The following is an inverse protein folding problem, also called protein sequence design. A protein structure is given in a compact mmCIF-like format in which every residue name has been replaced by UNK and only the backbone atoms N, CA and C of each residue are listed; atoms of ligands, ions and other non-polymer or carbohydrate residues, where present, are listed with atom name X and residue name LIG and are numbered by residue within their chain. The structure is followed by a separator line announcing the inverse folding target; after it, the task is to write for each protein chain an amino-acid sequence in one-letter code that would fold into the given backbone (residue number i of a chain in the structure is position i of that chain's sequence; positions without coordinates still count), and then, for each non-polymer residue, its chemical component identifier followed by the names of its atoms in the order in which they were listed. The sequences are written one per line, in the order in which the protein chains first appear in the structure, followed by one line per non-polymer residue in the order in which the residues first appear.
data_IF_420137057703
#
_entry.id   IF_420137057703
#
_cell.length_a   1.000
_cell.length_b   1.000
_cell.length_c   1.000
_cell.angle_alpha   90.00
_cell.angle_beta   90.00
_cell.angle_gamma   90.00
#
_symmetry.space_group_name_H-M   'P 1'
#
loop_
_entity.id
_entity.type
_entity.pdbx_description
1 polymer ?
#
# COMPACT_ATOMS: atom_id res chain seq x y z
N UNK A 1 11.11 2.40 2.66
CA UNK A 1 10.09 2.42 2.13
C UNK A 1 10.59 0.81 1.15
N UNK A 2 8.96 0.06 0.61
CA UNK A 2 8.98 -1.34 0.35
C UNK A 2 9.94 -1.10 -1.14
N UNK A 3 9.75 -0.48 -2.19
CA UNK A 3 10.24 -0.28 -3.24
C UNK A 3 11.65 -0.17 -2.95
N UNK A 4 12.66 0.33 -2.82
CA UNK A 4 13.94 0.01 -2.56
C UNK A 4 14.35 -1.22 -1.59
N UNK A 5 13.73 -1.58 -1.15
CA UNK A 5 14.13 -3.00 -1.04
C UNK A 5 13.70 -4.26 -1.38
N UNK A 6 12.63 -4.20 -2.20
CA UNK A 6 12.79 -4.85 -3.18
C UNK A 6 13.94 -4.92 -4.33
N UNK A 7 14.06 -3.75 -4.78
CA UNK A 7 15.05 -3.29 -5.38
C UNK A 7 16.51 -3.82 -5.48
N UNK A 8 16.66 -3.95 -4.02
CA UNK A 8 18.20 -4.18 -2.92
C UNK A 8 18.22 -5.88 -3.48
N UNK A 9 16.37 -6.51 -3.06
CA UNK A 9 16.81 -7.93 -3.34
C UNK A 9 17.10 -8.23 -4.49
N UNK A 10 16.27 -7.92 -5.93
CA UNK A 10 16.43 -7.66 -7.33
C UNK A 10 17.99 -7.86 -7.57
N UNK A 11 18.84 -6.92 -6.96
CA UNK A 11 20.18 -6.80 -7.81
C UNK A 11 21.28 -7.88 -6.86
N UNK A 12 20.89 -8.32 -5.47
CA UNK A 12 21.17 -9.21 -4.84
C UNK A 12 21.08 -10.72 -5.49
N UNK A 13 20.47 -10.60 -7.14
CA UNK A 13 20.12 -12.19 -7.93
C UNK A 13 18.92 -12.42 -7.26
N UNK A 14 17.75 -11.88 -7.01
CA UNK A 14 16.15 -12.56 -6.48
C UNK A 14 15.85 -12.60 -8.02
N UNK A 15 15.22 -13.91 -8.12
CA UNK A 15 14.50 -14.22 -9.23
C UNK A 15 12.93 -12.97 -8.91
N UNK A 16 12.45 -12.53 -10.06
CA UNK A 16 11.40 -12.17 -10.29
C UNK A 16 10.02 -12.35 -8.99
N UNK A 17 9.95 -13.51 -9.43
CA UNK A 17 8.69 -14.09 -8.76
C UNK A 17 9.00 -13.71 -7.28
N UNK A 18 10.10 -13.92 -6.45
CA UNK A 18 10.51 -13.46 -4.99
C UNK A 18 9.85 -12.17 -4.79
N UNK A 19 11.01 -10.85 -5.72
CA UNK A 19 10.49 -9.71 -5.44
C UNK A 19 9.37 -9.04 -5.73
N UNK A 20 8.57 -9.75 -6.90
CA UNK A 20 6.73 -9.44 -6.70
C UNK A 20 6.28 -9.94 -5.47
N UNK A 21 6.61 -11.04 -5.10
CA UNK A 21 5.80 -11.64 -3.67
C UNK A 21 6.00 -10.35 -2.61
N UNK A 22 7.42 -10.13 -2.60
CA UNK A 22 7.73 -9.22 -1.59
C UNK A 22 6.90 -7.72 -1.79
N UNK A 23 6.92 -7.07 -3.00
CA UNK A 23 5.93 -5.75 -3.21
C UNK A 23 4.71 -5.97 -2.79
N UNK A 24 4.06 -7.31 -3.22
CA UNK A 24 2.52 -7.18 -3.15
C UNK A 24 2.28 -7.42 -1.30
N UNK A 25 2.82 -8.57 -0.77
CA UNK A 25 2.20 -8.86 0.45
C UNK A 25 2.85 -7.31 1.46
N UNK A 26 3.72 -6.89 1.56
CA UNK A 26 4.95 -5.67 2.62
C UNK A 26 3.46 -5.09 2.55
N UNK A 27 2.87 -4.21 1.45
CA UNK A 27 2.35 -2.87 2.01
C UNK A 27 1.03 -3.28 2.88
N UNK A 28 0.56 -4.33 2.46
CA UNK A 28 -0.83 -5.09 3.48
C UNK A 28 -0.26 -5.88 4.66
N UNK A 29 0.31 -6.65 4.64
CA UNK A 29 0.26 -6.74 6.09
C UNK A 29 0.81 -6.34 6.88
N UNK A 30 1.29 -5.32 6.84
CA UNK A 30 1.62 -4.26 8.15
C UNK A 30 0.98 -4.28 9.29
N UNK A 31 1.53 -4.51 10.59
CA UNK A 31 1.07 -3.88 12.16
C UNK A 31 -0.30 -3.22 11.68
N UNK A 32 0.48 -1.83 11.55
CA UNK A 32 -0.18 -0.87 11.30
C UNK A 32 -1.42 -1.06 10.34
N UNK A 33 -1.11 -1.44 9.13
CA UNK A 33 -2.33 -1.45 8.48
C UNK A 33 -3.44 -2.72 9.15
N UNK A 34 -3.16 -3.24 9.92
CA UNK A 34 -3.83 -4.68 10.36
C UNK A 34 -4.79 -3.88 11.40
N UNK A 35 -3.83 -2.94 12.52
CA UNK A 35 -4.65 -2.28 13.20
C UNK A 35 -5.80 -1.23 12.38
N UNK A 36 -5.51 -0.36 11.63
CA UNK A 36 -6.43 0.86 11.22
C UNK A 36 -7.45 -0.53 10.51
N UNK A 37 -7.77 -1.53 10.20
CA UNK A 37 -8.56 -2.29 9.38
C UNK A 37 -9.07 -2.92 10.44
N UNK A 38 -9.27 -3.52 11.66
CA UNK A 38 -9.47 -4.08 12.55
C UNK A 38 -10.29 -2.59 13.26
N UNK A 39 -10.36 -1.24 13.53
CA UNK A 39 -10.70 -0.37 13.55
C UNK A 39 -11.48 0.53 13.19
N UNK A 40 -11.81 -0.20 11.83
CA UNK A 40 -12.70 0.50 10.42
C UNK A 40 -13.67 -0.40 10.13
N UNK A 41 -12.96 -1.42 9.65
CA UNK A 41 -13.44 -2.48 8.33
C UNK A 41 -14.21 -3.42 9.41
N UNK A 42 -14.26 -3.91 10.22
CA UNK A 42 -14.78 -5.18 10.80
C UNK A 42 -13.08 -6.37 11.07
N UNK A 43 -13.28 -7.25 12.03
CA UNK A 43 -12.44 -8.22 12.50
C UNK A 43 -12.21 -9.49 11.04
N UNK A 44 -13.91 -9.49 10.54
CA UNK A 44 -13.24 -10.49 8.96
C UNK A 44 -12.57 -9.71 7.75
N UNK A 45 -12.63 -8.79 7.78
CA UNK A 45 -12.19 -7.78 6.92
C UNK A 45 -10.25 -8.17 7.32
N UNK A 46 -9.99 -7.88 8.15
CA UNK A 46 -9.10 -7.50 9.53
C UNK A 46 -8.00 -9.12 9.01
N UNK A 47 -8.85 -10.22 8.93
CA UNK A 47 -7.92 -12.01 9.44
C UNK A 47 -8.18 -12.02 7.84
N UNK A 48 -9.17 -11.67 6.57
CA UNK A 48 -9.38 -11.83 5.38
C UNK A 48 -8.13 -11.22 4.36
N UNK A 49 -7.96 -10.27 4.88
CA UNK A 49 -6.50 -9.11 4.34
C UNK A 49 -5.53 -9.60 4.36
N UNK A 50 -4.74 -9.84 4.97
CA UNK A 50 -3.22 -10.74 4.88
C UNK A 50 -3.46 -12.17 4.64
N UNK A 51 -4.21 -12.75 4.77
CA UNK A 51 -4.96 -14.36 4.03
C UNK A 51 -4.65 -14.23 2.74
N UNK A 52 -5.75 -13.43 2.21
CA UNK A 52 -6.01 -13.26 0.93
C UNK A 52 -4.64 -12.78 -0.09
N UNK A 53 -4.39 -11.66 0.62
CA UNK A 53 -2.99 -11.18 -0.29
C UNK A 53 -1.27 -11.71 -0.10
N UNK A 54 -1.31 -12.84 0.93
CA UNK A 54 -0.26 -13.67 1.15
C UNK A 54 -0.05 -14.46 -0.31
N UNK A 55 -2.24 -15.18 -0.31
CA UNK A 55 -2.29 -15.97 -1.33
C UNK A 55 -1.67 -15.33 -2.76
N UNK A 56 -2.47 -13.94 -2.97
CA UNK A 56 -2.08 -13.25 -4.40
C UNK A 56 -0.66 -12.91 -4.47
N UNK A 57 0.27 -12.93 -3.52
CA UNK A 57 1.70 -12.74 -3.48
C UNK A 57 2.47 -13.93 -3.70
N UNK A 58 1.89 -15.14 -3.00
CA UNK A 58 2.35 -16.41 -3.46
C UNK A 58 2.29 -16.82 -5.25
N UNK A 59 0.73 -16.57 -5.37
CA UNK A 59 0.61 -17.04 -6.77
C UNK A 59 1.10 -15.99 -7.98
N UNK A 60 1.70 -14.59 -7.67
CA UNK A 60 2.09 -13.60 -8.46
C UNK A 60 3.55 -14.16 -8.65
N UNK A 61 4.20 -15.00 -7.30
CA UNK A 61 5.65 -15.18 -7.43
C UNK A 61 5.80 -15.80 -8.15
N UNK A 62 4.76 -16.96 -7.69
CA UNK A 62 5.33 -18.53 -8.86
C UNK A 62 5.14 -18.49 -10.28
N UNK A 63 3.70 -17.72 -10.39
CA UNK A 63 3.55 -17.78 -12.35
C UNK A 63 4.74 -16.75 -12.73
N UNK A 64 4.84 -15.64 -11.59
CA UNK A 64 6.12 -15.34 -12.51
C UNK A 64 7.67 -15.83 -13.05
N UNK A 65 7.57 -16.70 -11.91
CA UNK A 65 9.20 -17.29 -11.84
C UNK A 65 9.14 -18.69 -13.07
N UNK A 66 7.73 -19.49 -13.09
CA UNK A 66 7.45 -20.39 -14.23
C UNK A 66 7.68 -20.04 -15.83
N UNK A 67 7.00 -18.55 -15.77
CA UNK A 67 7.25 -17.81 -17.12
C UNK A 67 8.88 -17.67 -17.47
N UNK A 68 9.01 -17.08 -16.28
CA UNK A 68 10.84 -16.90 -16.51
C UNK A 68 11.82 -17.83 -17.27
N UNK A 69 11.07 -19.12 -16.54
CA UNK A 69 11.70 -20.24 -16.85
C UNK A 69 11.68 -20.44 -18.46
N UNK A 70 10.40 -20.22 -18.78
CA UNK A 70 9.89 -20.81 -20.20
C UNK A 70 10.60 -19.86 -21.46
N UNK A 71 11.04 -18.51 -20.89
CA UNK A 71 11.61 -17.49 -21.48
C UNK A 71 13.25 -17.80 -21.80
N UNK A 72 13.76 -18.44 -20.63
CA UNK A 72 14.94 -18.82 -20.68
C UNK A 72 15.58 -20.27 -21.48
N UNK A 73 14.53 -20.98 -21.68
CA UNK A 73 14.13 -22.19 -22.34
C UNK A 73 14.23 -21.71 -24.00
N UNK A 74 13.95 -20.86 -24.22
CA UNK A 74 13.77 -20.47 -25.72
C UNK A 74 14.73 -19.80 -26.50
N UNK A 75 15.86 -19.02 -25.77
CA UNK A 75 17.22 -18.34 -25.54
C UNK A 75 18.24 -19.48 -25.12
N UNK A 76 18.74 -20.41 -25.76
CA UNK A 76 19.58 -21.29 -25.64
C UNK A 76 20.71 -20.77 -26.29
N UNK A 77 21.45 -20.23 -25.17
CA UNK A 77 22.56 -19.95 -25.19
C UNK A 77 23.47 -19.94 -23.45
N UNK A 78 23.24 -21.02 -22.33
CA UNK A 78 23.77 -20.97 -21.48
C UNK A 78 25.26 -20.95 -21.00
N UNK A 79 26.09 -19.61 -21.35
CA UNK A 79 27.04 -19.11 -20.87
C UNK A 79 27.32 -18.32 -20.05
N UNK A 80 26.43 -18.28 -18.99
CA UNK A 80 27.13 -17.75 -17.59
C UNK A 80 26.93 -18.25 -16.60
N UNK A 81 27.31 -19.38 -16.15
CA UNK A 81 27.46 -19.34 -14.08
C UNK A 81 26.51 -19.42 -13.67
N UNK A 82 25.56 -20.92 -14.37
CA UNK A 82 25.47 -21.71 -12.60
C UNK A 82 26.80 -21.80 -11.89
N UNK A 83 26.95 -20.94 -10.83
CA UNK A 83 27.86 -20.74 -9.52
C UNK A 83 27.39 -21.13 -8.30
N UNK A 84 27.60 -22.58 -7.89
CA UNK A 84 27.59 -22.39 -6.82
C UNK A 84 29.19 -22.26 -5.61
N UNK A 85 28.70 -21.19 -5.30
CA UNK A 85 29.66 -20.72 -4.01
C UNK A 85 29.37 -20.33 -3.05
N UNK A 86 29.24 -21.04 -1.50
CA UNK A 86 30.10 -21.30 -0.66
C UNK A 86 30.70 -19.53 -0.23
N UNK A 87 30.13 -20.21 1.01
CA UNK A 87 30.27 -19.27 2.18
C UNK A 87 31.97 -19.03 2.48
N UNK A 88 32.47 -18.30 1.75
CA UNK A 88 33.88 -17.20 2.77
C UNK A 88 34.45 -16.19 2.56
N UNK A 89 34.28 -15.05 3.50
CA UNK A 89 34.61 -13.75 3.65
C UNK A 89 33.56 -12.88 3.99
N UNK A 90 33.22 -12.07 5.03
CA UNK A 90 32.46 -11.05 5.34
C UNK A 90 33.12 -10.22 4.93
N UNK A 91 32.67 -9.28 3.41
CA UNK A 91 32.99 -8.03 2.81
C UNK A 91 32.17 -6.91 3.18
N UNK A 92 32.08 -6.36 3.89
CA UNK A 92 31.05 -4.92 3.58
C UNK A 92 31.34 -4.08 2.44
N UNK A 93 30.14 -4.37 1.58
CA UNK A 93 30.73 -3.01 0.45
C UNK A 93 29.22 -2.11 0.54
N UNK A 94 29.74 -0.99 1.55
CA UNK A 94 29.74 0.23 1.58
C UNK A 94 30.41 1.00 0.90
N UNK A 95 29.80 1.31 0.04
CA UNK A 95 29.99 2.68 -1.03
C UNK A 95 29.75 3.89 -1.01
N UNK A 96 30.12 4.79 0.53
CA UNK A 96 30.16 6.18 0.37
C UNK A 96 30.92 6.09 1.74
N UNK A 97 31.79 7.29 1.92
CA UNK A 97 32.81 7.64 2.69
C UNK A 97 32.00 8.23 4.02
N UNK A 98 32.88 7.66 5.18
CA UNK A 98 32.61 7.86 6.52
C UNK A 98 31.61 6.65 7.11
N UNK A 99 32.38 5.71 7.18
CA UNK A 99 32.36 4.71 7.88
C UNK A 99 33.41 5.25 9.04
N UNK A 100 32.34 6.31 9.80
CA UNK A 100 33.01 6.85 11.76
C UNK A 100 31.89 5.74 12.18
N UNK A 101 32.92 5.44 12.97
CA UNK A 101 31.72 4.56 14.09
C UNK A 101 30.47 5.41 15.32
N UNK A 102 29.65 5.63 14.72
CA UNK A 102 28.48 6.31 14.94
C UNK A 102 27.72 5.12 15.66
N UNK A 103 27.59 5.48 17.14
CA UNK A 103 26.84 4.61 18.32
C UNK A 103 25.52 4.43 17.62
N UNK A 104 25.73 2.96 18.65
CA UNK A 104 23.88 2.18 18.41
C UNK A 104 23.30 3.83 18.43
N UNK A 105 23.60 4.31 19.20
CA UNK A 105 22.94 5.69 19.74
C UNK A 105 22.38 6.63 18.79
N UNK A 106 23.48 7.30 18.27
CA UNK A 106 23.51 8.36 16.87
C UNK A 106 22.96 7.64 15.22
N UNK A 107 23.00 6.48 15.39
CA UNK A 107 22.30 5.65 14.29
C UNK A 107 20.94 5.66 14.32
N UNK A 108 20.40 5.64 15.84
CA UNK A 108 18.80 5.49 16.14
C UNK A 108 18.19 6.51 15.97
N UNK A 109 18.92 8.03 16.62
CA UNK A 109 18.81 9.51 16.13
C UNK A 109 18.41 9.67 14.86
N UNK A 110 19.91 9.72 14.54
CA UNK A 110 19.46 9.75 12.27
C UNK A 110 18.61 8.99 12.15
N UNK A 111 18.18 7.65 12.29
CA UNK A 111 17.15 7.18 11.80
C UNK A 111 15.60 7.74 12.14
N UNK A 112 15.46 8.11 13.21
CA UNK A 112 14.23 8.76 14.09
C UNK A 112 14.00 10.13 13.19
N UNK A 113 15.35 10.97 13.37
CA UNK A 113 14.93 12.32 12.35
C UNK A 113 14.98 12.08 10.62
N UNK A 114 15.02 10.97 10.45
CA UNK A 114 15.20 10.84 9.39
C UNK A 114 13.40 10.46 8.87
N UNK A 115 12.89 9.32 9.47
CA UNK A 115 11.82 9.13 9.44
C UNK A 115 10.98 9.68 9.75
N UNK A 116 11.42 10.78 10.84
CA UNK A 116 9.96 11.64 11.30
C UNK A 116 9.88 13.52 10.62
N UNK A 117 10.88 13.58 10.21
CA UNK A 117 11.11 14.70 9.74
C UNK A 117 11.21 14.76 8.56
N UNK A 118 12.22 14.06 7.54
CA UNK A 118 12.02 14.53 6.07
C UNK A 118 11.06 13.76 5.48
N UNK A 119 10.88 12.00 5.66
CA UNK A 119 9.99 11.34 5.32
C UNK A 119 8.31 11.38 5.59
N UNK A 120 8.50 11.88 7.01
CA UNK A 120 6.52 12.55 6.73
C UNK A 120 6.74 14.18 6.02
N UNK A 121 7.49 14.70 6.24
CA UNK A 121 7.18 16.04 5.71
C UNK A 121 7.28 15.98 4.11
N UNK A 122 8.09 15.00 3.26
CA UNK A 122 7.85 14.28 1.86
C UNK A 122 6.43 14.00 1.37
N UNK A 123 5.97 13.10 2.20
CA UNK A 123 4.30 12.46 2.28
C UNK A 123 3.53 13.49 2.91
N UNK A 124 3.51 14.26 4.01
CA UNK A 124 2.48 14.88 4.69
C UNK A 124 1.67 16.04 3.93
N UNK A 125 2.81 16.72 3.36
CA UNK A 125 1.79 17.97 2.37
C UNK A 125 0.53 16.92 1.12
N UNK A 126 1.44 15.88 0.27
CA UNK A 126 0.45 15.05 -0.13
C UNK A 126 -0.75 14.65 0.14
N UNK A 127 -0.59 14.36 1.27
CA UNK A 127 -1.07 13.37 2.05
C UNK A 127 -2.44 14.74 2.49
N UNK A 128 -2.44 15.47 2.54
CA UNK A 128 -3.33 16.52 3.65
C UNK A 128 -3.86 16.77 2.33
N UNK A 129 -3.23 17.07 1.05
CA UNK A 129 -4.02 17.80 -0.19
C UNK A 129 -5.26 16.44 -0.99
N UNK A 130 -4.30 14.86 -0.83
CA UNK A 130 -5.25 13.88 -1.23
C UNK A 130 -6.13 13.55 -0.15
N UNK A 131 -5.98 14.01 1.08
CA UNK A 131 -7.07 14.21 2.66
C UNK A 131 -8.37 14.72 2.28
N UNK A 132 -7.71 16.16 1.81
CA UNK A 132 -9.14 17.08 1.29
C UNK A 132 -9.69 17.09 0.14
N UNK A 133 -8.90 16.35 -0.73
CA UNK A 133 -9.36 16.04 -2.22
C UNK A 133 -10.79 15.04 -1.92
N UNK A 134 -10.08 13.93 -0.87
CA UNK A 134 -10.98 12.83 -0.88
C UNK A 134 -11.86 13.11 0.29
N UNK A 135 -12.02 14.21 0.70
CA UNK A 135 -13.05 14.72 1.89
C UNK A 135 -14.15 15.38 0.61
N UNK A 136 -13.63 16.16 -0.37
CA UNK A 136 -14.43 17.20 -0.77
C UNK A 136 -15.24 16.07 -1.86
N UNK A 137 -14.43 15.03 -2.52
CA UNK A 137 -15.31 14.14 -3.14
C UNK A 137 -16.05 13.51 -2.04
N UNK A 138 -15.55 13.16 -0.90
CA UNK A 138 -16.81 12.11 -0.62
C UNK A 138 -17.35 13.00 0.03
N UNK A 139 -17.69 14.41 -0.10
CA UNK A 139 -19.02 14.88 0.23
C UNK A 139 -19.74 15.28 -1.02
N UNK A 140 -19.18 15.27 -2.48
CA UNK A 140 -19.96 15.69 -3.35
C UNK A 140 -20.14 14.41 -4.18
N UNK A 141 -19.86 13.03 -4.01
CA UNK A 141 -20.32 12.04 -4.30
C UNK A 141 -21.62 11.42 -3.38
N UNK A 142 -23.10 11.62 -3.82
CA UNK A 142 -23.92 11.45 -3.09
C UNK A 142 -24.29 9.60 -3.03
N UNK A 143 -24.84 9.39 -1.74
CA UNK A 143 -25.07 7.84 -1.34
C UNK A 143 -25.90 7.01 -2.64
N UNK A 144 -26.54 7.49 -3.58
CA UNK A 144 -27.45 6.78 -4.41
C UNK A 144 -26.58 5.95 -5.39
N UNK A 145 -25.19 7.68 -5.66
CA UNK A 145 -24.60 7.13 -7.51
C UNK A 145 -23.55 5.97 -6.56
N UNK A 146 -23.55 6.10 -5.25
CA UNK A 146 -22.40 4.81 -4.40
C UNK A 146 -23.29 3.07 -4.73
N UNK A 147 -23.86 3.41 -4.01
CA UNK A 147 -25.21 2.06 -3.84
C UNK A 147 -25.60 1.88 -5.09
N UNK A 148 -25.94 2.39 -6.09
CA UNK A 148 -26.00 2.26 -7.61
C UNK A 148 -24.80 1.18 -8.46
N UNK A 149 -23.93 2.36 -7.90
CA UNK A 149 -22.90 1.45 -9.21
C UNK A 149 -21.37 0.92 -8.29
N UNK A 150 -21.37 0.96 -7.06
CA UNK A 150 -20.60 0.28 -6.01
C UNK A 150 -21.26 -0.81 -5.09
N UNK A 151 -22.62 -0.69 -5.04
CA UNK A 151 -23.46 -1.55 -4.22
C UNK A 151 -23.39 -2.66 -4.27
N UNK A 152 -22.25 -3.81 -5.52
CA UNK A 152 -21.96 -4.80 -5.50
C UNK A 152 -22.08 -5.36 -7.06
N UNK A 153 -21.32 -6.58 -7.36
CA UNK A 153 -21.60 -7.34 -8.31
C UNK A 153 -19.48 -7.04 -9.27
N UNK A 154 -19.57 -7.62 -10.55
CA UNK A 154 -18.48 -7.79 -11.12
C UNK A 154 -18.23 -6.58 -11.80
N UNK A 155 -18.94 -5.68 -12.34
CA UNK A 155 -18.80 -4.04 -12.76
C UNK A 155 -18.22 -3.14 -11.96
N UNK A 156 -18.55 -3.20 -10.40
CA UNK A 156 -18.42 -2.40 -9.14
C UNK A 156 -16.82 -2.73 -9.02
N UNK A 157 -16.29 -4.17 -9.18
CA UNK A 157 -15.02 -4.70 -8.58
C UNK A 157 -14.23 -3.64 -9.17
N UNK A 158 -14.58 -4.23 -11.07
CA UNK A 158 -13.62 -3.57 -12.26
C UNK A 158 -13.44 -2.04 -11.80
N UNK A 159 -14.41 -1.39 -11.88
CA UNK A 159 -14.24 -0.05 -11.80
C UNK A 159 -13.22 0.18 -10.11
N UNK A 160 -13.42 -0.26 -9.21
CA UNK A 160 -12.52 0.26 -8.56
C UNK A 160 -11.30 -0.40 -8.74
N UNK A 161 -11.05 -1.69 -9.15
CA UNK A 161 -9.94 -2.19 -9.92
C UNK A 161 -8.70 -0.75 -10.47
N UNK A 162 -9.75 -0.81 -11.73
CA UNK A 162 -9.13 0.27 -12.45
C UNK A 162 -8.82 1.92 -11.86
N UNK A 163 -9.74 2.37 -11.06
CA UNK A 163 -9.35 3.34 -10.30
C UNK A 163 -8.03 2.91 -9.35
N UNK A 164 -8.26 1.57 -8.72
CA UNK A 164 -6.86 1.86 -7.87
C UNK A 164 -5.85 1.44 -8.52
N UNK A 165 -5.15 0.83 -9.57
CA UNK A 165 -4.24 0.43 -10.40
C UNK A 165 -3.12 1.44 -10.10
N UNK A 166 -3.45 2.88 -10.84
CA UNK A 166 -2.57 3.90 -10.93
C UNK A 166 -2.44 5.31 -10.27
N UNK A 167 -3.60 4.76 -8.69
CA UNK A 167 -3.98 5.74 -7.78
C UNK A 167 -2.58 5.30 -6.76
N UNK A 168 -1.79 6.18 -6.44
CA UNK A 168 -0.77 6.23 -5.14
C UNK A 168 -1.92 6.28 -4.26
N UNK A 169 -2.10 5.38 -3.59
CA UNK A 169 -2.48 5.15 -1.86
C UNK A 169 -1.64 4.38 -0.96
N UNK A 170 -1.24 4.79 -0.08
CA UNK A 170 -0.91 3.78 0.98
C UNK A 170 -2.07 2.83 1.94
N UNK A 171 -1.67 1.55 2.16
CA UNK A 171 -2.45 0.51 2.78
C UNK A 171 -3.44 1.61 4.26
N UNK A 172 -2.79 2.79 4.59
CA UNK A 172 -3.15 3.24 6.42
C UNK A 172 -4.40 3.99 5.52
N UNK A 173 -4.04 5.21 4.29
CA UNK A 173 -4.73 5.97 3.75
C UNK A 173 -6.36 4.95 3.32
N UNK A 174 -6.07 4.33 2.24
CA UNK A 174 -6.73 4.14 1.67
C UNK A 174 -7.74 3.03 2.59
N UNK A 175 -7.97 2.52 3.37
CA UNK A 175 -8.47 1.53 4.68
C UNK A 175 -9.79 3.04 5.38
N UNK A 176 -9.67 3.79 6.00
CA UNK A 176 -10.51 5.02 6.20
C UNK A 176 -11.63 5.73 4.76
N UNK A 177 -10.75 5.32 3.69
CA UNK A 177 -11.54 5.88 2.39
C UNK A 177 -12.43 4.74 2.03
N UNK A 178 -12.30 3.61 2.34
CA UNK A 178 -13.02 2.33 1.97
C UNK A 178 -14.31 2.21 2.92
N UNK A 179 -13.59 2.30 4.26
CA UNK A 179 -14.70 2.46 5.15
C UNK A 179 -15.66 3.46 5.32
N UNK A 180 -15.75 5.02 4.58
CA UNK A 180 -16.37 6.06 4.16
C UNK A 180 -17.33 5.45 2.93
N UNK A 181 -16.49 4.83 2.35
CA UNK A 181 -17.51 4.17 1.04
C UNK A 181 -18.48 3.09 1.04
N UNK A 182 -18.08 2.06 2.27
CA UNK A 182 -18.79 1.07 2.39
C UNK A 182 -20.52 1.79 3.57
N UNK A 183 -20.01 3.04 4.38
CA UNK A 183 -20.74 3.85 5.14
C UNK A 183 -21.60 4.08 4.33
N UNK A 184 -21.45 4.56 2.62
CA UNK A 184 -22.50 4.96 1.80
C UNK A 184 -22.52 3.87 1.13
N UNK A 185 -22.75 3.11 1.00
CA UNK A 185 -23.32 1.58 0.58
C UNK A 185 -22.18 0.59 -0.84
N UNK A 186 -21.23 1.11 -0.62
CA UNK A 186 -19.98 -0.11 -1.12
C UNK A 186 -20.43 -1.19 -0.71
N UNK A 187 -20.22 -2.10 -1.40
CA UNK A 187 -19.91 -3.62 -1.12
C UNK A 187 -18.70 -4.14 0.00
N UNK A 188 -18.80 -4.79 0.73
CA UNK A 188 -17.39 -4.64 1.38
C UNK A 188 -16.18 -5.79 0.16
N UNK A 189 -16.92 -6.40 -0.48
CA UNK A 189 -15.99 -6.85 -1.84
C UNK A 189 -15.30 -6.24 -2.88
N UNK A 190 -16.11 -5.03 -2.83
CA UNK A 190 -15.25 -4.01 -3.96
C UNK A 190 -14.60 -2.99 -2.99
N UNK A 191 -15.16 -2.66 -1.90
CA UNK A 191 -13.39 -2.43 -1.32
C UNK A 191 -12.56 -2.78 -0.85
N UNK A 192 -12.46 -4.35 -0.29
CA UNK A 192 -11.43 -4.99 -0.44
C UNK A 192 -10.65 -5.05 -2.08
N UNK A 193 -10.78 -5.40 -3.10
CA UNK A 193 -10.77 -4.92 -4.28
C UNK A 193 -10.06 -3.58 -4.87
N UNK A 194 -10.50 -2.57 -4.07
CA UNK A 194 -9.58 -1.40 -3.86
C UNK A 194 -8.57 -1.67 -2.96
N UNK A 195 -8.22 -1.89 -1.86
CA UNK A 195 -7.69 -2.35 -0.52
C UNK A 195 -6.51 -3.12 -0.67
N UNK A 196 -7.16 -4.13 -1.85
CA UNK A 196 -5.58 -4.92 -2.73
C UNK A 196 -5.45 -4.32 -3.84
N UNK A 197 -5.91 -3.41 -4.99
CA UNK A 197 -5.20 -3.20 -5.42
C UNK A 197 -4.34 -1.78 -5.31
N UNK A 198 -4.95 -0.66 -4.87
CA UNK A 198 -4.31 0.49 -4.20
C UNK A 198 -2.91 0.55 -3.44
N UNK A 199 -2.48 -0.12 -2.65
CA UNK A 199 -1.12 -0.50 -1.99
C UNK A 199 -0.28 -1.27 -2.52
N UNK A 200 -0.68 -2.33 -4.02
CA UNK A 200 0.10 -3.26 -4.42
C UNK A 200 0.66 -2.45 -5.50
N UNK A 201 -0.59 -2.11 -6.52
CA UNK A 201 0.11 -0.96 -7.62
C UNK A 201 -0.06 0.41 -7.28
N UNK A 202 0.83 0.99 -8.04
CA UNK A 202 0.98 2.73 -8.32
C UNK A 202 1.78 2.38 -9.70
N UNK A 203 1.93 4.14 -10.59
CA UNK A 203 2.26 3.93 -11.61
C UNK A 203 4.19 4.39 -10.85
N UNK A 204 4.69 4.75 -10.26
CA UNK A 204 5.72 4.28 -9.80
C UNK A 204 6.08 2.97 -9.39
N UNK A 205 6.24 2.11 -9.29
CA UNK A 205 6.00 0.21 -8.89
C UNK A 205 6.07 -0.28 -10.10
N UNK A 206 4.62 -0.02 -11.24
CA UNK A 206 4.44 -0.57 -12.26
C UNK A 206 5.45 -0.02 -13.07
N UNK A 207 6.30 1.32 -13.60
CA UNK A 207 7.48 2.00 -13.93
C UNK A 207 9.12 0.92 -13.75
N UNK A 208 8.81 1.48 -11.86
CA UNK A 208 10.17 0.58 -11.97
C UNK A 208 10.09 -0.97 -12.09
N UNK A 209 9.38 -1.91 -11.87
CA UNK A 209 9.15 -2.98 -12.15
C UNK A 209 9.11 -3.31 -14.04
N UNK A 210 8.73 -2.63 -14.38
CA UNK A 210 9.04 -2.51 -16.03
C UNK A 210 9.76 -2.46 -16.01
N UNK A 211 11.34 -1.05 -15.73
CA UNK A 211 12.20 -1.36 -15.98
C UNK A 211 13.55 -2.33 -15.57
N UNK A 212 12.87 -2.85 -14.50
CA UNK A 212 13.91 -3.88 -13.80
C UNK A 212 13.79 -5.11 -14.27
N UNK A 213 12.39 -5.48 -14.94
CA UNK A 213 11.83 -7.12 -14.73
C UNK A 213 11.55 -7.04 -15.95
N UNK A 214 11.16 -6.08 -16.51
CA UNK A 214 10.56 -6.37 -18.02
C UNK A 214 8.72 -5.42 -18.68
N UNK A 215 8.56 -5.79 -19.18
CA UNK A 215 7.25 -5.67 -19.70
C UNK A 215 5.91 -6.82 -19.59
N UNK A 216 6.88 -8.25 -19.60
CA UNK A 216 5.98 -9.47 -19.29
C UNK A 216 5.95 -9.79 -17.45
N UNK A 217 6.67 -9.32 -16.93
CA UNK A 217 6.49 -9.17 -15.75
C UNK A 217 5.70 -8.90 -14.90
N UNK A 218 5.33 -7.73 -15.73
CA UNK A 218 4.22 -6.55 -14.88
C UNK A 218 3.30 -6.42 -15.60
N UNK A 219 2.82 -7.65 -16.88
CA UNK A 219 1.28 -7.85 -17.17
C UNK A 219 0.96 -8.94 -16.27
N UNK A 220 2.31 -9.72 -16.18
CA UNK A 220 1.55 -11.53 -15.44
C UNK A 220 1.56 -10.64 -13.52
N UNK A 221 2.58 -9.92 -13.12
CA UNK A 221 1.91 -8.95 -11.64
C UNK A 221 0.53 -8.15 -11.89
N UNK A 222 0.06 -7.46 -13.12
CA UNK A 222 -1.26 -6.74 -12.70
C UNK A 222 -2.56 -7.85 -13.20
N UNK A 223 -1.72 -8.49 -14.03
CA UNK A 223 -3.06 -9.37 -13.88
C UNK A 223 -3.52 -10.56 -13.09
N UNK A 224 -2.28 -11.22 -12.37
CA UNK A 224 -2.66 -11.32 -11.07
C UNK A 224 -3.18 -11.15 -10.04
N UNK A 225 -3.13 -9.79 -9.80
CA UNK A 225 -3.39 -8.83 -8.61
C UNK A 225 -4.93 -8.78 -9.09
N UNK A 226 -5.06 -8.87 -10.48
CA UNK A 226 -6.52 -8.40 -10.74
C UNK A 226 -7.38 -9.64 -10.61
N UNK A 227 -7.26 -10.63 -11.09
CA UNK A 227 -7.59 -11.94 -10.71
C UNK A 227 -8.36 -12.40 -9.55
N UNK A 228 -7.34 -12.50 -8.67
CA UNK A 228 -7.04 -12.63 -7.09
C UNK A 228 -7.80 -11.56 -6.95
N UNK A 229 -8.01 -10.15 -6.99
CA UNK A 229 -8.64 -9.17 -6.40
C UNK A 229 -9.89 -9.65 -6.59
N UNK A 230 -10.42 -9.79 -8.15
CA UNK A 230 -11.96 -9.91 -7.92
C UNK A 230 -12.14 -11.32 -7.82
N UNK A 231 -11.68 -12.38 -7.72
CA UNK A 231 -11.99 -13.46 -7.16
C UNK A 231 -12.20 -13.59 -5.19
N UNK A 232 -11.56 -12.76 -4.45
CA UNK A 232 -11.33 -12.73 -3.41
C UNK A 232 -12.37 -11.88 -2.90
N UNK A 233 -12.39 -11.01 -3.95
CA UNK A 233 -13.66 -9.90 -3.64
C UNK A 233 -14.87 -10.00 -3.91
N UNK A 234 -15.30 -11.54 -4.68
CA UNK A 234 -16.62 -11.86 -4.92
C UNK A 234 -16.80 -12.86 -4.15
N UNK A 235 -15.50 -13.86 -3.48
CA UNK A 235 -15.73 -14.61 -2.57
C UNK A 235 -16.27 -13.73 -1.09
N UNK A 236 -15.59 -12.92 -0.52
CA UNK A 236 -15.66 -11.94 0.46
C UNK A 236 -17.44 -11.47 0.21
N UNK A 237 -18.03 -10.45 -0.57
CA UNK A 237 -19.48 -10.69 -0.60
C UNK A 237 -20.13 -11.80 -0.52
N UNK A 238 -20.07 -13.24 -0.80
CA UNK A 238 -20.36 -13.92 -0.68
C UNK A 238 -20.31 -14.57 1.09
N UNK A 239 -19.16 -13.87 1.60
CA UNK A 239 -18.99 -14.42 3.21
C UNK A 239 -20.36 -13.58 3.75
N UNK A 240 -19.91 -12.52 3.19
CA UNK A 240 -20.76 -11.15 3.92
C UNK A 240 -22.30 -11.58 3.68
N UNK A 241 -22.57 -11.71 2.74
CA UNK A 241 -23.88 -12.11 2.53
C UNK A 241 -24.50 -13.61 3.08
N UNK A 242 -23.44 -14.58 3.13
CA UNK A 242 -24.28 -15.49 4.20
C UNK A 242 -23.90 -15.42 5.50
N UNK A 243 -23.11 -14.57 6.22
CA UNK A 243 -23.19 -14.19 7.46
C UNK A 243 -24.03 -13.30 7.63
N UNK A 244 -24.91 -12.56 6.75
CA UNK A 244 -26.09 -11.35 7.50
C UNK A 244 -25.28 -10.60 7.93
N UNK A 245 -24.14 -9.78 7.97
CA UNK A 245 -23.54 -9.02 8.69
C UNK A 245 -23.47 -7.56 8.12
N UNK A 246 -24.42 -7.02 8.33
CA UNK A 246 -23.83 -5.13 7.87
C UNK A 246 -22.89 -4.72 8.31
N UNK A 247 -21.67 -4.91 7.14
CA UNK A 247 -20.37 -3.49 7.72
C UNK A 247 -20.07 -2.25 7.91
N UNK A 248 -21.64 -1.92 8.59
CA UNK A 248 -21.75 -0.61 8.54
C UNK A 248 -21.69 -0.47 10.23
N UNK A 249 -21.59 -1.40 11.09
CA UNK A 249 -21.71 -1.65 12.61
C UNK A 249 -20.39 -1.18 13.27
N UNK A 250 -19.67 -1.18 12.87
CA UNK A 250 -18.36 -1.06 13.73
C UNK A 250 -17.18 0.03 13.47
N UNK A 251 -17.36 1.20 12.47
CA UNK A 251 -16.91 2.23 11.74
C UNK A 251 -17.89 3.04 12.40
N UNK A 252 -19.20 3.27 12.92
CA UNK A 252 -20.16 4.16 13.69
C UNK A 252 -19.50 4.30 15.61
N UNK A 253 -19.31 2.49 15.75
CA UNK A 253 -19.61 2.96 17.58
C UNK A 253 -17.96 3.20 17.88
N UNK A 254 -17.07 3.17 16.76
CA UNK A 254 -15.52 4.08 17.32
C UNK A 254 -15.86 5.70 17.51
N UNK A 255 -16.79 6.53 17.10
CA UNK A 255 -17.40 7.55 17.37
C UNK A 255 -18.00 7.30 18.97
N UNK A 256 -18.72 6.89 19.14
CA UNK A 256 -19.36 6.63 20.70
C UNK A 256 -18.53 6.40 21.22
N UNK A 257 -17.22 5.45 21.25
CA UNK A 257 -16.76 5.07 22.57
C UNK A 257 -15.36 6.02 22.72
N UNK A 258 -15.74 6.77 22.40
CA UNK A 258 -14.40 8.24 22.23
C UNK A 258 -15.32 9.04 23.24
N UNK A 259 -15.08 9.82 24.26
CA UNK A 259 -15.83 10.78 25.13
C UNK A 259 -15.68 11.83 24.07
N UNK A 260 -16.41 12.71 23.66
CA UNK A 260 -16.52 13.96 22.52
C UNK A 260 -15.95 14.79 23.08
N UNK A 261 -15.28 15.00 24.33
CA UNK A 261 -14.07 15.69 24.82
C UNK A 261 -12.74 15.55 23.85
N UNK A 262 -12.13 14.38 23.94
CA UNK A 262 -11.84 13.88 23.67
C UNK A 262 -10.86 13.87 22.35
N UNK A 263 -12.08 13.58 21.63
CA UNK A 263 -12.41 13.24 19.86
C UNK A 263 -11.91 15.14 20.15
N UNK A 264 -12.45 16.25 20.62
CA UNK A 264 -12.52 17.60 20.05
C UNK A 264 -11.16 18.46 20.75
N UNK A 265 -10.61 17.31 21.65
CA UNK A 265 -9.36 18.14 21.94
C UNK A 265 -8.08 17.53 21.13
N UNK A 266 -8.30 15.90 20.21
CA UNK A 266 -7.32 15.41 19.13
C UNK A 266 -7.56 16.41 18.07
N UNK A 267 -8.87 16.80 17.62
CA UNK A 267 -9.25 17.50 16.30
C UNK A 267 -8.37 19.27 16.49
N UNK A 268 -8.51 19.50 17.54
CA UNK A 268 -7.72 20.55 17.72
C UNK A 268 -6.19 20.56 17.77
N UNK A 269 -5.98 19.63 18.15
CA UNK A 269 -4.15 19.09 18.53
C UNK A 269 -3.53 19.17 17.19
N UNK A 270 -4.94 18.31 16.27
CA UNK A 270 -4.00 18.15 15.20
C UNK A 270 -4.28 19.76 14.22
N UNK A 271 -5.38 20.52 14.32
CA UNK A 271 -5.99 21.70 12.96
C UNK A 271 -4.73 22.44 13.85
N UNK A 272 -3.68 22.70 15.30
CA UNK A 272 -2.79 23.43 15.31
C UNK A 272 -1.35 22.56 14.97
N UNK A 273 -1.03 21.85 15.26
CA UNK A 273 -0.37 20.96 13.98
C UNK A 273 -0.04 21.51 12.65
N UNK A 274 -1.02 21.48 12.02
CA UNK A 274 -1.62 21.65 10.65
C UNK A 274 -1.22 23.40 10.27
N UNK A 275 -2.14 24.40 11.10
CA UNK A 275 -1.71 25.44 11.16
C UNK A 275 -0.59 25.68 11.44
N UNK A 276 0.44 25.39 12.45
CA UNK A 276 2.05 25.65 13.03
C UNK A 276 2.68 25.31 11.36
N UNK A 277 2.53 24.16 10.78
CA UNK A 277 3.00 23.47 9.85
C UNK A 277 3.10 24.17 8.29
N UNK A 278 1.53 25.15 8.26
CA UNK A 278 1.34 25.64 7.23
C UNK A 278 2.17 26.92 7.32
N UNK A 279 2.08 27.83 8.99
CA UNK A 279 3.28 29.05 9.12
C UNK A 279 4.58 28.60 9.36
N UNK A 280 5.03 27.83 9.56
CA UNK A 280 6.40 27.17 8.79
C UNK A 280 6.59 27.23 7.94
N UNK A 281 5.93 26.83 7.16
CA UNK A 281 6.35 26.72 5.90
C UNK A 281 6.22 28.21 4.79
N UNK A 282 5.17 28.80 5.58
CA UNK A 282 5.68 30.56 4.86
C UNK A 282 6.91 31.21 5.15
N UNK A 283 7.30 30.73 6.63
CA UNK A 283 8.68 31.03 6.83
C UNK A 283 10.16 30.59 6.00
N UNK A 284 9.54 29.45 5.49
CA UNK A 284 10.30 28.65 4.86
C UNK A 284 10.90 29.25 3.46
N UNK A 285 9.37 29.45 3.06
CA UNK A 285 9.50 30.21 1.37
C UNK A 285 9.74 31.54 1.17
N UNK A 286 9.41 32.19 2.45
CA UNK A 286 10.24 33.84 2.45
C UNK A 286 11.95 33.78 2.47
N UNK A 287 12.48 32.76 2.85
CA UNK A 287 14.21 32.46 3.12
C UNK A 287 14.33 32.04 1.75
N UNK A 288 14.02 31.32 0.45
CA UNK A 288 14.17 31.31 -0.84
C UNK A 288 14.45 31.87 -1.92
N UNK A 289 13.73 33.46 -1.50
CA UNK A 289 13.51 34.85 -1.99
C UNK A 289 14.95 35.30 -2.06
N UNK A 290 15.81 35.21 -1.01
CA UNK A 290 17.38 35.95 -1.16
C UNK A 290 18.42 34.85 -1.31
N UNK A 291 18.56 34.22 -2.31
CA UNK A 291 19.98 33.78 -2.62
C UNK A 291 20.53 33.98 -4.24
#
# INVERSE_FOLDING_TARGET
GVIPAAMSLKKRGANNGATLSFLISTPQTGADSIAITYALLDPVMTVFRPVATFITALGAGITSNIMEKDVTNTLSNPTMLSKKEEATNPGCDCGGDDCGQAGLKERAIDAIKYAYVELLGDIAKWLVVGLLIAGVISYIVPAEIVGGYLGGGIGSMILMLFVGIPLYICATASTPLAAALIAKGMSPGTAFVFLLAGPATNAATITMVTKFMGKKAVTIYLAMIALFALVFGMLLDLIYIRMGIEATTIAGSASDLLPAEVKTFFALLLAIMITYSLIQRRESDECQDCS
#
